data_IF_999014572174
#
_entry.id   IF_999014572174
#
_cell.length_a   1.000
_cell.length_b   1.000
_cell.length_c   1.000
_cell.angle_alpha   90.00
_cell.angle_beta   90.00
_cell.angle_gamma   90.00
#
_symmetry.space_group_name_H-M   'P 1'
#
loop_
_entity.id
_entity.type
_entity.pdbx_description
1 polymer ?
#
# COMPACT_ATOMS: atom_id res chain seq x y z
N UNK A 1 17.06 21.26 32.90
CA UNK A 1 15.97 20.15 33.24
C UNK A 1 15.51 19.33 31.55
N UNK A 2 16.50 18.16 31.31
CA UNK A 2 16.75 17.18 30.12
C UNK A 2 14.84 16.72 29.85
N UNK A 3 14.28 17.37 28.79
CA UNK A 3 13.45 17.07 28.40
C UNK A 3 13.60 15.80 27.01
N UNK A 4 13.90 14.16 27.51
CA UNK A 4 13.97 13.61 26.46
C UNK A 4 12.46 13.90 25.74
N UNK A 5 12.75 14.37 24.31
CA UNK A 5 11.99 13.81 23.37
C UNK A 5 11.94 12.16 22.87
N UNK A 6 11.23 11.57 23.46
CA UNK A 6 10.20 10.71 23.19
C UNK A 6 10.12 10.50 21.45
N UNK A 7 10.74 9.83 20.80
CA UNK A 7 10.87 9.85 19.05
C UNK A 7 9.49 8.67 18.65
N UNK A 8 8.57 9.17 18.25
CA UNK A 8 7.23 8.30 18.28
C UNK A 8 7.58 7.06 17.46
N UNK A 9 8.61 7.34 16.49
CA UNK A 9 9.14 5.75 15.46
C UNK A 9 9.29 4.55 16.02
N UNK A 10 9.38 4.73 17.19
CA UNK A 10 10.15 3.28 17.46
C UNK A 10 9.42 2.85 19.28
N UNK A 11 8.57 2.34 19.18
CA UNK A 11 8.27 1.63 20.77
C UNK A 11 8.53 0.05 19.90
N UNK A 12 9.71 -0.22 20.68
CA UNK A 12 9.77 -1.81 20.83
C UNK A 12 9.43 -2.51 21.86
N UNK A 13 8.14 -3.23 21.67
CA UNK A 13 7.07 -3.77 22.61
C UNK A 13 7.72 -5.24 22.79
N UNK A 14 9.19 -5.59 23.06
CA UNK A 14 9.37 -7.02 22.95
C UNK A 14 8.71 -7.68 24.58
N UNK A 15 8.58 -7.33 25.45
CA UNK A 15 8.14 -8.11 26.83
C UNK A 15 7.15 -7.40 27.69
N UNK A 16 5.98 -6.63 26.86
CA UNK A 16 4.53 -6.05 27.93
C UNK A 16 4.10 -5.31 27.42
N UNK A 17 2.72 -6.04 27.11
CA UNK A 17 1.51 -5.10 26.34
C UNK A 17 1.55 -3.40 27.50
N UNK A 18 1.15 -2.50 26.96
CA UNK A 18 0.70 -1.38 27.60
C UNK A 18 -0.72 -1.14 27.01
N UNK A 19 -1.33 -1.39 27.86
CA UNK A 19 -3.11 -0.87 27.28
C UNK A 19 -3.09 0.38 28.36
N UNK A 20 -3.20 1.31 26.87
CA UNK A 20 -3.92 2.77 27.58
C UNK A 20 -5.18 3.04 26.80
N UNK A 21 -5.88 3.52 27.95
CA UNK A 21 -7.23 3.51 27.32
C UNK A 21 -7.06 4.45 26.26
N UNK A 22 -7.99 4.78 24.97
CA UNK A 22 -8.24 5.36 23.56
C UNK A 22 -7.60 6.83 24.32
N UNK A 23 -8.67 7.38 25.05
CA UNK A 23 -8.41 8.87 25.42
C UNK A 23 -7.34 9.23 25.92
N UNK A 24 -6.50 8.81 26.41
CA UNK A 24 -4.60 9.04 26.93
C UNK A 24 -3.97 8.97 25.61
N UNK A 25 -4.30 8.32 24.53
CA UNK A 25 -3.37 7.77 23.31
C UNK A 25 -3.75 9.32 22.58
N UNK A 26 -4.71 9.69 22.25
CA UNK A 26 -5.52 10.97 21.58
C UNK A 26 -4.69 11.61 21.97
N UNK A 27 -4.39 12.40 23.44
CA UNK A 27 -4.38 13.38 24.24
C UNK A 27 -2.93 13.83 24.55
N UNK A 28 -1.71 12.48 24.85
CA UNK A 28 -0.82 12.92 25.14
C UNK A 28 -0.02 12.31 23.89
N UNK A 29 -0.46 12.28 22.63
CA UNK A 29 0.40 11.79 21.36
C UNK A 29 -0.22 12.67 20.17
N UNK A 30 -1.21 12.78 20.34
CA UNK A 30 -2.03 13.81 18.89
C UNK A 30 -2.24 13.33 17.74
N UNK A 31 -2.21 11.26 18.31
CA UNK A 31 -2.31 10.11 17.36
C UNK A 31 -4.03 9.60 17.31
N UNK A 32 -4.41 10.39 16.06
CA UNK A 32 -5.79 9.63 15.84
C UNK A 32 -5.89 8.59 15.52
N UNK A 33 -6.47 7.35 16.69
CA UNK A 33 -6.42 5.77 16.59
C UNK A 33 -7.83 6.06 15.80
N UNK A 34 -7.77 4.97 14.86
CA UNK A 34 -9.10 4.54 14.00
C UNK A 34 -9.81 4.03 14.82
N UNK A 35 -10.96 4.42 14.55
CA UNK A 35 -12.54 3.90 15.16
C UNK A 35 -13.23 3.20 14.18
N UNK A 36 -14.07 1.98 14.56
CA UNK A 36 -14.63 1.22 13.87
C UNK A 36 -15.22 1.78 12.95
N UNK A 37 -16.15 2.87 13.39
CA UNK A 37 -16.69 3.96 12.13
C UNK A 37 -15.54 4.55 10.88
N UNK A 38 -14.59 4.80 11.35
CA UNK A 38 -13.50 4.85 10.23
C UNK A 38 -13.02 3.98 9.56
N UNK A 39 -12.43 2.41 10.49
CA UNK A 39 -12.54 1.27 9.58
C UNK A 39 -13.22 0.95 8.38
N UNK A 40 -14.89 1.35 8.94
CA UNK A 40 -15.98 0.66 8.15
C UNK A 40 -16.24 1.95 7.01
N UNK A 41 -15.39 3.24 7.43
CA UNK A 41 -16.28 4.37 5.91
C UNK A 41 -15.48 4.40 5.52
N UNK A 42 -15.61 5.59 4.53
CA UNK A 42 -14.72 6.37 3.86
C UNK A 42 -14.78 7.73 3.76
N UNK A 43 -13.76 8.62 3.52
CA UNK A 43 -13.90 10.13 3.90
C UNK A 43 -13.15 10.86 2.48
N UNK A 44 -13.71 11.90 2.09
CA UNK A 44 -13.12 12.85 1.03
C UNK A 44 -11.57 13.29 1.45
N UNK A 45 -11.97 13.80 2.88
CA UNK A 45 -10.30 14.08 2.85
C UNK A 45 -9.38 13.55 3.72
N UNK A 46 -8.09 13.16 3.55
CA UNK A 46 -7.56 12.34 4.06
C UNK A 46 -7.29 12.83 5.83
N UNK A 47 -7.47 11.50 6.37
CA UNK A 47 -7.61 11.57 7.93
C UNK A 47 -6.10 11.30 8.41
N UNK A 48 -5.60 10.11 8.02
CA UNK A 48 -4.56 9.42 8.10
C UNK A 48 -3.34 9.55 7.24
N UNK A 49 -2.03 9.07 7.38
CA UNK A 49 -0.92 8.41 6.24
C UNK A 49 -1.26 7.58 5.12
N UNK A 50 -1.01 7.98 4.30
CA UNK A 50 -1.09 6.66 2.98
C UNK A 50 -0.41 5.67 3.60
N UNK A 51 -0.62 4.40 3.60
CA UNK A 51 -0.37 3.34 3.96
C UNK A 51 0.05 3.10 5.50
N UNK A 52 -0.85 3.63 6.82
CA UNK A 52 -1.01 3.77 7.70
C UNK A 52 -1.51 2.44 7.95
N UNK A 53 -1.10 1.94 8.94
CA UNK A 53 -1.45 -0.32 9.88
C UNK A 53 -2.80 0.53 10.52
N UNK A 54 -3.96 -0.43 10.86
CA UNK A 54 -4.54 -0.79 11.91
C UNK A 54 -4.82 -2.14 11.94
N UNK A 55 -4.56 -2.51 13.15
CA UNK A 55 -5.36 -3.98 13.50
C UNK A 55 -6.99 -3.58 14.17
N UNK A 56 -7.72 -4.04 13.70
CA UNK A 56 -9.03 -4.21 14.80
C UNK A 56 -10.05 -5.76 14.61
N UNK A 57 -10.31 -6.38 15.63
CA UNK A 57 -10.75 -7.57 15.49
C UNK A 57 -10.31 -8.67 14.84
N UNK A 58 -8.88 -8.23 15.05
CA UNK A 58 -8.03 -9.56 14.97
C UNK A 58 -7.68 -9.54 13.05
N UNK A 59 -8.23 -8.62 12.20
CA UNK A 59 -7.78 -7.94 10.84
C UNK A 59 -7.05 -7.36 10.66
N UNK A 60 -6.03 -6.81 9.88
CA UNK A 60 -5.41 -5.84 9.40
C UNK A 60 -5.48 -5.17 8.23
N UNK A 61 -5.72 -3.76 8.39
CA UNK A 61 -6.22 -2.75 7.61
C UNK A 61 -5.05 -1.71 7.03
N UNK A 62 -5.20 -1.18 6.08
CA UNK A 62 -4.13 -0.46 5.13
C UNK A 62 -5.17 1.09 4.68
N UNK A 63 -4.47 2.05 5.34
CA UNK A 63 -5.10 3.12 4.80
C UNK A 63 -4.67 3.88 3.28
N UNK A 64 -6.00 3.85 2.63
CA UNK A 64 -5.57 3.91 1.03
C UNK A 64 -6.12 5.18 0.61
N UNK A 65 -5.79 5.29 -0.60
CA UNK A 65 -7.00 6.43 -1.16
C UNK A 65 -7.35 5.20 -2.84
N UNK A 66 -8.46 5.42 -3.11
CA UNK A 66 -9.04 5.19 -3.96
C UNK A 66 -8.81 6.00 -5.18
N UNK A 67 -8.77 5.01 -6.42
CA UNK A 67 -8.51 5.45 -7.89
C UNK A 67 -8.98 5.82 -8.61
N UNK A 68 -9.94 5.93 -9.74
CA UNK A 68 -10.69 5.82 -10.59
C UNK A 68 -10.97 4.40 -10.54
N UNK A 69 -12.56 4.30 -11.16
CA UNK A 69 -13.27 3.06 -11.03
C UNK A 69 -13.70 1.93 -9.78
N UNK A 70 -13.69 2.67 -9.08
CA UNK A 70 -13.51 1.92 -7.48
C UNK A 70 -15.39 1.57 -6.76
N UNK A 71 -16.34 1.26 -7.83
CA UNK A 71 -17.61 1.17 -7.74
C UNK A 71 -17.85 -0.54 -7.52
N UNK A 72 -16.74 -0.86 -7.40
CA UNK A 72 -16.77 -2.28 -6.99
C UNK A 72 -16.64 -3.17 -5.43
N UNK A 73 -16.89 -4.34 -5.29
CA UNK A 73 -16.94 -4.68 -3.73
C UNK A 73 -16.33 -5.97 -4.58
N UNK A 74 -14.74 -6.32 -3.69
CA UNK A 74 -14.27 -7.61 -4.13
C UNK A 74 -12.52 -7.29 -4.03
N UNK A 75 -11.77 -7.83 -4.85
CA UNK A 75 -10.16 -7.40 -4.31
C UNK A 75 -9.91 -6.24 -5.35
N UNK A 76 -9.30 -5.32 -4.71
CA UNK A 76 -8.33 -4.21 -5.43
C UNK A 76 -6.94 -4.53 -5.85
N UNK A 77 -6.48 -3.87 -6.49
CA UNK A 77 -4.92 -4.00 -6.62
C UNK A 77 -4.28 -2.76 -5.89
N UNK A 78 -3.12 -2.69 -5.65
CA UNK A 78 -2.09 -1.60 -5.49
C UNK A 78 -1.81 -1.35 -6.73
N UNK A 79 -1.59 0.31 -7.05
CA UNK A 79 -1.42 0.91 -7.62
C UNK A 79 -1.18 1.15 -9.27
N UNK A 80 -2.54 1.58 -9.84
CA UNK A 80 -2.96 1.23 -11.35
C UNK A 80 -1.61 1.68 -11.90
N UNK A 81 -0.72 2.33 -11.70
CA UNK A 81 0.72 2.71 -12.50
C UNK A 81 1.82 1.73 -12.45
N UNK A 82 2.53 1.90 -13.55
CA UNK A 82 2.88 1.46 -14.48
C UNK A 82 4.64 1.53 -13.68
N UNK A 83 5.71 0.42 -13.88
CA UNK A 83 6.75 0.54 -13.24
C UNK A 83 6.92 1.67 -13.89
N UNK A 84 8.18 3.00 -13.47
CA UNK A 84 8.40 4.27 -12.98
C UNK A 84 9.78 3.93 -14.65
N UNK A 85 10.00 5.19 -15.34
CA UNK A 85 11.02 5.12 -16.71
C UNK A 85 10.70 3.81 -17.71
N UNK A 86 9.74 3.20 -17.29
CA UNK A 86 9.76 2.48 -18.20
C UNK A 86 9.13 2.59 -19.57
N UNK A 87 9.70 2.26 -20.89
CA UNK A 87 8.73 3.16 -22.29
C UNK A 87 7.71 2.57 -22.30
N UNK A 88 6.75 4.07 -22.91
CA UNK A 88 5.42 3.58 -22.91
C UNK A 88 4.48 3.76 -21.41
N UNK A 89 5.59 3.69 -20.53
CA UNK A 89 4.55 4.37 -19.45
C UNK A 89 4.31 5.80 -19.08
N UNK A 90 3.34 5.89 -18.38
CA UNK A 90 2.57 7.28 -18.37
C UNK A 90 3.68 8.22 -17.00
N UNK A 91 4.28 9.29 -16.86
CA UNK A 91 4.66 9.82 -16.07
C UNK A 91 4.37 9.74 -14.84
N UNK A 92 2.85 9.83 -14.63
CA UNK A 92 2.17 10.10 -13.29
C UNK A 92 2.65 8.51 -12.78
N UNK A 93 3.23 7.36 -13.15
CA UNK A 93 3.49 6.26 -11.91
C UNK A 93 4.26 6.28 -11.60
N UNK A 94 5.21 7.92 -10.90
CA UNK A 94 6.40 7.70 -10.06
C UNK A 94 7.33 8.41 -10.98
N UNK A 95 8.28 8.54 -10.76
CA UNK A 95 9.68 9.39 -10.82
C UNK A 95 10.46 8.31 -11.31
N UNK A 96 11.60 8.72 -12.94
CA UNK A 96 12.60 8.12 -12.86
C UNK A 96 13.80 9.01 -13.41
N UNK A 97 14.76 9.44 -13.81
CA UNK A 97 15.39 10.51 -14.02
C UNK A 97 17.13 10.48 -12.56
N UNK A 98 17.08 11.69 -12.99
CA UNK A 98 17.96 12.34 -11.81
C UNK A 98 17.57 13.18 -11.17
N UNK A 99 18.01 13.92 -9.95
CA UNK A 99 18.26 14.97 -8.93
C UNK A 99 18.24 16.14 -9.73
N UNK A 100 17.64 17.28 -9.45
CA UNK A 100 17.40 18.96 -10.03
C UNK A 100 18.47 19.07 -9.57
N UNK A 101 19.29 19.12 -8.19
CA UNK A 101 20.25 19.72 -7.68
C UNK A 101 20.88 18.72 -6.74
N UNK A 102 22.37 19.52 -6.64
CA UNK A 102 22.97 18.18 -5.68
C UNK A 102 22.41 18.24 -4.51
N UNK A 103 22.81 16.74 -3.51
CA UNK A 103 22.29 16.90 -2.37
C UNK A 103 23.54 16.45 -1.39
N UNK A 104 23.22 17.23 -0.10
CA UNK A 104 24.38 17.17 1.05
C UNK A 104 23.90 15.86 1.90
N UNK A 105 24.86 15.48 2.22
CA UNK A 105 25.16 13.92 3.29
C UNK A 105 24.48 14.87 4.28
N UNK A 106 23.23 14.00 4.97
CA UNK A 106 22.19 14.51 5.87
C UNK A 106 21.30 15.02 5.74
N UNK A 107 21.66 15.41 4.08
CA UNK A 107 20.10 16.45 3.97
C UNK A 107 18.44 15.69 3.88
N UNK A 108 17.66 16.08 4.45
CA UNK A 108 16.32 15.55 4.67
C UNK A 108 15.21 15.86 3.45
N UNK A 109 15.86 16.79 2.63
CA UNK A 109 14.88 17.08 1.19
C UNK A 109 15.71 17.30 -0.10
N UNK A 110 15.09 16.63 -0.99
CA UNK A 110 15.60 16.63 -2.43
C UNK A 110 15.23 16.94 -3.11
N UNK A 111 15.01 17.38 -4.13
CA UNK A 111 14.47 17.89 -5.68
C UNK A 111 14.51 17.05 -6.87
N UNK A 112 12.88 16.86 -7.99
CA UNK A 112 13.09 16.34 -8.70
C UNK A 112 12.55 16.94 -9.91
N UNK A 113 12.45 16.69 -11.09
CA UNK A 113 11.99 17.60 -11.95
C UNK A 113 10.83 16.95 -12.61
N UNK A 114 9.52 17.21 -11.46
CA UNK A 114 8.39 16.67 -11.77
C UNK A 114 7.78 18.38 -11.81
N UNK A 115 6.98 18.86 -12.58
CA UNK A 115 6.40 20.01 -13.18
C UNK A 115 4.61 19.92 -12.68
N UNK A 116 4.53 18.90 -12.47
CA UNK A 116 2.61 19.18 -12.01
C UNK A 116 2.24 17.98 -10.68
N UNK A 117 3.57 17.96 -10.01
CA UNK A 117 3.42 17.32 -8.75
C UNK A 117 2.18 17.55 -7.79
N UNK A 118 1.39 17.05 -7.13
CA UNK A 118 0.15 17.62 -6.08
C UNK A 118 1.25 17.89 -4.61
N UNK A 119 0.24 18.42 -3.62
CA UNK A 119 0.85 17.91 -2.54
C UNK A 119 0.68 16.62 -1.99
N UNK A 120 1.69 15.85 -1.40
CA UNK A 120 1.66 15.12 -0.75
C UNK A 120 1.52 13.78 -1.72
N UNK A 121 1.70 13.71 -3.18
CA UNK A 121 1.28 13.11 -3.95
C UNK A 121 2.62 11.82 -3.72
N UNK A 122 3.51 12.17 -3.55
CA UNK A 122 4.96 10.99 -3.11
C UNK A 122 4.88 10.62 -1.58
N UNK A 123 3.46 10.74 -0.67
CA UNK A 123 3.69 9.97 0.54
C UNK A 123 3.79 9.07 0.95
N UNK A 124 4.58 8.14 1.26
CA UNK A 124 4.66 7.24 1.69
C UNK A 124 5.78 6.27 0.17
N UNK A 125 6.10 7.02 -0.66
CA UNK A 125 6.57 6.39 -1.71
C UNK A 125 8.10 6.16 -1.04
N UNK A 126 8.59 4.45 -1.73
CA UNK A 126 9.73 3.90 -2.02
C UNK A 126 10.61 4.67 -3.20
N UNK A 127 12.03 5.67 -2.55
CA UNK A 127 12.88 5.82 -3.34
C UNK A 127 14.03 5.36 -3.17
N UNK A 128 14.44 4.82 -4.40
CA UNK A 128 15.38 4.75 -4.54
C UNK A 128 16.46 5.20 -5.61
N UNK A 129 18.09 5.78 -4.74
CA UNK A 129 19.11 6.14 -5.54
C UNK A 129 20.39 5.70 -5.99
N UNK A 130 20.74 5.55 -7.11
CA UNK A 130 21.20 4.56 -7.72
C UNK A 130 22.57 5.23 -8.65
N UNK A 131 23.90 4.85 -8.17
CA UNK A 131 24.92 5.42 -9.08
C UNK A 131 26.08 4.07 -9.19
N UNK A 132 26.20 4.01 -10.56
CA UNK A 132 27.38 2.89 -11.16
C UNK A 132 28.84 2.84 -10.76
N UNK A 133 29.09 4.40 -11.34
CA UNK A 133 30.59 5.01 -10.97
C UNK A 133 30.92 5.00 -9.54
N UNK A 134 30.32 5.15 -8.63
CA UNK A 134 30.69 5.52 -7.16
C UNK A 134 29.95 4.90 -6.19
N UNK A 135 29.76 3.61 -6.88
CA UNK A 135 29.09 2.22 -5.94
C UNK A 135 28.09 2.54 -5.24
N UNK A 136 27.48 3.65 -5.34
CA UNK A 136 26.12 4.38 -4.53
C UNK A 136 25.17 3.80 -4.33
N UNK A 137 24.00 2.83 -3.53
CA UNK A 137 22.79 2.57 -3.47
C UNK A 137 22.30 2.68 -2.13
N UNK A 138 21.23 3.97 -1.98
CA UNK A 138 20.43 4.16 -1.02
C UNK A 138 19.22 4.44 -1.35
N UNK A 139 18.42 3.36 -0.67
CA UNK A 139 17.13 3.68 -0.32
C UNK A 139 16.55 4.32 1.05
N UNK A 140 15.00 4.88 0.56
CA UNK A 140 14.70 5.91 1.50
C UNK A 140 12.95 5.95 1.73
N UNK A 141 12.34 6.26 2.48
CA UNK A 141 10.94 6.10 2.11
C UNK A 141 10.56 7.94 2.21
N UNK A 142 9.70 8.53 1.35
CA UNK A 142 9.63 9.72 1.48
C UNK A 142 8.12 10.07 2.22
N UNK A 143 8.38 11.19 2.64
CA UNK A 143 7.41 11.28 4.01
C UNK A 143 6.30 12.74 3.38
N UNK A 144 6.58 12.72 2.50
CA UNK A 144 5.81 14.09 2.10
C UNK A 144 6.46 14.80 1.17
N UNK A 145 5.68 15.68 -0.18
CA UNK A 145 6.48 16.34 -1.02
C UNK A 145 5.49 17.62 -0.98
N UNK A 146 6.07 18.64 -1.41
CA UNK A 146 5.21 19.97 -1.61
C UNK A 146 4.57 20.31 -3.24
N UNK A 147 3.63 20.90 -3.63
CA UNK A 147 3.33 21.66 -4.44
C UNK A 147 4.48 21.57 -5.91
N UNK A 148 4.26 21.21 -6.65
CA UNK A 148 5.42 21.40 -7.83
C UNK A 148 5.49 23.01 -8.38
N UNK A 149 6.24 23.28 -8.43
CA UNK A 149 6.62 24.91 -9.28
C UNK A 149 6.60 25.32 -10.12
N UNK A 150 6.06 24.44 -11.41
CA UNK A 150 5.93 24.27 -12.24
C UNK A 150 6.93 23.58 -13.38
N UNK A 151 8.46 23.87 -12.60
CA UNK A 151 9.75 22.68 -12.89
C UNK A 151 10.21 21.89 -12.28
N UNK A 152 9.98 21.96 -10.76
CA UNK A 152 10.33 20.81 -9.76
C UNK A 152 9.69 20.76 -8.78
N UNK A 153 9.74 19.57 -7.92
CA UNK A 153 8.96 19.55 -6.67
C UNK A 153 9.64 18.90 -5.62
N UNK A 154 10.03 19.50 -4.31
CA UNK A 154 10.78 19.27 -3.27
C UNK A 154 10.00 17.82 -2.58
N UNK A 155 10.70 16.83 -2.37
CA UNK A 155 10.59 15.58 -1.63
C UNK A 155 11.34 15.44 0.10
N UNK A 156 10.79 15.12 1.02
CA UNK A 156 11.08 15.12 2.40
C UNK A 156 11.38 13.78 2.47
N UNK A 157 12.58 13.07 3.43
CA UNK A 157 12.72 12.24 4.12
C UNK A 157 12.99 11.89 5.68
N UNK A 158 13.02 11.20 5.82
CA UNK A 158 13.25 10.67 7.40
C UNK A 158 14.46 10.61 7.93
N UNK A 159 14.47 11.83 9.04
CA UNK A 159 16.23 11.55 9.32
C UNK A 159 16.69 10.56 9.69
N UNK A 160 17.96 9.86 9.59
CA UNK A 160 18.95 11.06 9.50
C UNK A 160 19.54 11.52 8.04
N UNK A 161 18.45 11.58 7.03
CA UNK A 161 18.50 11.14 5.86
C UNK A 161 19.28 11.21 5.11
N UNK A 162 20.32 11.58 3.77
CA UNK A 162 21.22 10.34 3.06
C UNK A 162 22.57 10.36 3.79
N UNK A 163 23.15 9.24 3.82
CA UNK A 163 24.53 8.68 4.14
C UNK A 163 25.39 9.42 3.07
N UNK A 164 25.68 9.78 2.14
CA UNK A 164 26.22 10.06 1.15
C UNK A 164 25.87 11.48 0.80
N UNK A 165 26.63 12.24 0.17
CA UNK A 165 26.67 13.44 -1.19
C UNK A 165 26.18 13.02 -2.26
N UNK A 166 24.94 13.57 -2.63
CA UNK A 166 24.75 12.97 -4.03
C UNK A 166 24.86 14.49 -5.35
N UNK A 167 24.78 13.77 -6.30
CA UNK A 167 25.05 14.55 -7.21
C UNK A 167 23.85 14.71 -8.40
N UNK A 168 23.55 15.67 -9.11
CA UNK A 168 23.07 15.39 -10.57
C UNK A 168 23.14 14.29 -11.34
N UNK A 169 24.19 13.86 -11.41
CA UNK A 169 24.89 12.22 -12.02
C UNK A 169 23.90 11.26 -11.30
N UNK A 170 23.29 11.17 -10.24
CA UNK A 170 22.97 10.09 -9.63
C UNK A 170 21.67 9.57 -10.20
N UNK A 171 21.02 8.50 -10.90
CA UNK A 171 19.94 7.89 -11.12
C UNK A 171 18.48 7.84 -9.92
N UNK A 172 17.86 8.34 -10.21
CA UNK A 172 16.84 7.59 -9.21
C UNK A 172 15.34 7.45 -9.94
N UNK A 173 14.86 6.56 -8.88
CA UNK A 173 13.48 5.84 -8.93
C UNK A 173 12.33 5.79 -7.79
N UNK A 174 11.48 6.32 -7.92
CA UNK A 174 10.59 6.61 -6.62
C UNK A 174 9.67 5.97 -7.23
N UNK A 175 8.85 5.09 -6.55
CA UNK A 175 7.58 4.08 -6.84
C UNK A 175 6.73 4.63 -5.47
N UNK A 176 5.49 5.06 -6.21
CA UNK A 176 4.63 5.54 -5.31
C UNK A 176 4.17 4.86 -4.52
N UNK A 177 3.42 5.16 -3.27
CA UNK A 177 2.69 4.22 -2.35
C UNK A 177 2.07 3.47 -2.91
N UNK A 178 1.98 2.17 -2.69
CA UNK A 178 1.04 1.04 -3.29
C UNK A 178 -0.11 1.17 -3.08
N UNK A 179 -0.39 1.97 -2.29
CA UNK A 179 -2.16 2.37 -1.33
C UNK A 179 -2.16 3.97 -1.59
N UNK A 180 -1.70 4.44 -2.70
CA UNK A 180 -2.18 5.82 -3.11
C UNK A 180 -2.78 6.17 -4.28
N UNK A 181 -2.90 5.12 -4.55
CA UNK A 181 -4.18 4.55 -6.02
C UNK A 181 -4.66 3.24 -6.44
N UNK A 182 -5.36 2.89 -5.13
CA UNK A 182 -6.32 1.39 -5.17
C UNK A 182 -7.05 1.45 -6.35
N UNK A 183 -7.25 0.45 -6.98
CA UNK A 183 -8.25 0.22 -8.39
C UNK A 183 -8.85 -0.96 -8.12
N UNK A 184 -10.00 -1.00 -8.71
CA UNK A 184 -10.50 -2.75 -8.34
C UNK A 184 -10.01 -3.59 -9.32
N UNK A 185 -10.25 -4.80 -8.92
CA UNK A 185 -8.83 -5.76 -9.63
C UNK A 185 -8.91 -5.90 -10.87
N UNK A 186 -10.48 -5.94 -11.23
CA UNK A 186 -10.74 -6.32 -12.54
C UNK A 186 -10.24 -5.34 -13.85
N UNK A 187 -9.88 -4.21 -13.44
CA UNK A 187 -9.49 -3.15 -14.83
C UNK A 187 -8.07 -3.40 -14.83
N UNK A 188 -7.04 -4.17 -15.63
CA UNK A 188 -6.50 -4.64 -15.88
C UNK A 188 -5.51 -5.31 -14.64
N UNK A 189 -6.15 -6.68 -14.13
CA UNK A 189 -5.76 -7.75 -12.57
C UNK A 189 -4.56 -8.74 -13.56
N UNK A 190 -4.79 -8.74 -14.79
CA UNK A 190 -3.48 -9.90 -15.17
C UNK A 190 -2.18 -9.06 -14.92
N UNK A 191 -1.98 -7.66 -14.63
CA UNK A 191 -0.57 -7.21 -14.64
C UNK A 191 -0.32 -6.79 -13.25
N UNK A 192 -0.85 -7.16 -12.30
CA UNK A 192 -0.73 -6.07 -11.54
C UNK A 192 -1.16 -7.21 -10.01
N UNK A 193 -1.01 -7.15 -8.83
CA UNK A 193 -0.85 -8.24 -7.61
C UNK A 193 -2.14 -7.73 -6.94
N UNK A 194 -3.34 -8.59 -6.54
CA UNK A 194 -4.25 -8.45 -5.19
C UNK A 194 -3.83 -7.57 -4.16
N UNK A 195 -4.13 -6.17 -3.51
CA UNK A 195 -3.29 -5.72 -2.81
C UNK A 195 -4.38 -5.12 -1.44
N UNK A 196 -5.71 -5.57 -1.36
CA UNK A 196 -6.58 -5.92 -0.28
C UNK A 196 -8.24 -6.48 -1.03
N UNK A 197 -9.27 -6.45 0.28
CA UNK A 197 -10.07 -6.70 -0.36
C UNK A 197 -10.92 -5.22 0.19
N UNK A 198 -11.74 -4.58 -0.56
CA UNK A 198 -12.62 -4.05 -0.06
C UNK A 198 -14.27 -4.41 0.21
N UNK A 199 -14.69 -4.19 1.34
CA UNK A 199 -15.73 -4.30 2.34
C UNK A 199 -17.35 -3.94 1.99
N UNK A 200 -16.82 -2.98 1.17
CA UNK A 200 -18.29 -2.01 0.62
C UNK A 200 -17.43 -1.28 -0.65
N UNK A 201 -18.40 -0.67 -1.52
CA UNK A 201 -18.08 0.22 -2.61
C UNK A 201 -17.37 1.32 -2.13
N UNK A 202 -16.20 1.90 -3.04
CA UNK A 202 -15.87 2.95 -2.73
C UNK A 202 -15.78 4.55 -3.89
N UNK A 203 -15.89 5.23 -3.11
CA UNK A 203 -16.10 6.89 -4.17
C UNK A 203 -14.72 6.58 -4.67
N UNK A 204 -14.90 7.07 -6.06
CA UNK A 204 -13.48 6.74 -6.56
C UNK A 204 -12.71 8.74 -5.80
N UNK A 205 -11.38 8.54 -6.01
CA UNK A 205 -10.61 9.79 -5.07
C UNK A 205 -10.87 9.91 -3.71
N UNK A 206 -11.77 9.30 -3.09
CA UNK A 206 -12.01 8.85 -1.06
C UNK A 206 -10.58 7.82 -0.19
N UNK A 207 -10.56 8.20 0.82
CA UNK A 207 -10.26 7.51 1.34
C UNK A 207 -10.34 6.76 2.25
N UNK A 208 -10.08 5.27 2.59
CA UNK A 208 -10.63 4.44 3.42
C UNK A 208 -9.48 3.17 3.91
N UNK A 209 -9.85 2.46 4.93
CA UNK A 209 -9.23 0.84 5.49
C UNK A 209 -9.42 0.03 4.38
N UNK A 210 -8.61 0.12 4.06
CA UNK A 210 -8.43 -1.64 2.74
C UNK A 210 -7.95 -2.71 3.70
N UNK A 211 -8.78 -3.40 3.86
CA UNK A 211 -8.42 -5.28 4.76
C UNK A 211 -7.06 -5.72 3.44
N UNK A 212 -6.22 -6.22 4.38
CA UNK A 212 -4.95 -6.75 3.95
C UNK A 212 -4.65 -8.09 4.43
N UNK A 213 -5.51 -8.28 5.81
CA UNK A 213 -5.04 -9.83 6.81
C UNK A 213 -6.34 -10.22 7.18
N UNK A 214 -6.58 -11.07 7.73
CA UNK A 214 -7.73 -11.50 8.81
C UNK A 214 -8.84 -11.89 7.45
N UNK A 215 -9.99 -12.68 8.27
CA UNK A 215 -11.09 -13.15 7.55
C UNK A 215 -12.24 -12.26 7.00
N UNK A 216 -12.32 -12.91 5.69
CA UNK A 216 -13.21 -12.30 4.50
C UNK A 216 -14.19 -12.96 4.20
N UNK A 217 -15.37 -12.70 3.51
CA UNK A 217 -16.48 -13.48 2.85
C UNK A 217 -16.66 -12.99 1.63
N UNK A 218 -16.29 -13.30 0.03
CA UNK A 218 -16.22 -12.56 -0.80
C UNK A 218 -17.04 -13.51 -1.76
N UNK A 219 -17.18 -12.78 -2.82
CA UNK A 219 -17.48 -13.00 -4.43
C UNK A 219 -16.87 -14.08 -4.88
N UNK A 220 -17.63 -15.09 -5.25
CA UNK A 220 -16.63 -16.54 -6.26
C UNK A 220 -16.99 -16.17 -7.69
N UNK A 221 -16.15 -16.51 -8.50
CA UNK A 221 -16.13 -16.85 -9.72
C UNK A 221 -16.98 -18.25 -10.04
N UNK A 222 -18.02 -17.51 -11.13
CA UNK A 222 -19.61 -18.39 -11.55
C UNK A 222 -19.22 -19.75 -11.47
N UNK A 223 -17.66 -20.38 -11.63
CA UNK A 223 -17.28 -21.88 -12.37
C UNK A 223 -16.55 -22.59 -11.22
N UNK A 224 -16.18 -21.83 -10.01
CA UNK A 224 -15.31 -22.55 -9.33
C UNK A 224 -15.10 -21.87 -7.93
N UNK A 225 -15.71 -22.79 -6.59
CA UNK A 225 -15.49 -22.36 -5.39
C UNK A 225 -14.34 -22.85 -4.76
N UNK A 226 -14.09 -22.24 -3.71
CA UNK A 226 -12.84 -22.23 -3.26
C UNK A 226 -13.18 -23.60 -2.07
N UNK A 227 -12.34 -24.81 -2.41
CA UNK A 227 -12.84 -26.20 -1.43
C UNK A 227 -13.65 -27.04 -1.80
N UNK A 228 -14.01 -26.80 -3.56
CA UNK A 228 -15.00 -27.35 -4.21
C UNK A 228 -14.17 -29.23 -4.52
N UNK A 229 -13.07 -29.29 -4.38
CA UNK A 229 -11.99 -30.60 -3.62
C UNK A 229 -11.15 -30.71 -2.76
N UNK A 230 -11.24 -32.07 -2.31
CA UNK A 230 -10.89 -32.57 -0.71
C UNK A 230 -9.76 -31.83 0.14
N UNK A 231 -8.79 -31.39 -1.52
CA UNK A 231 -7.71 -30.89 -1.09
C UNK A 231 -6.91 -29.18 -1.25
N UNK A 232 -8.23 -28.32 -1.89
CA UNK A 232 -7.96 -27.25 -2.52
C UNK A 232 -8.51 -26.06 -1.14
N UNK A 233 -7.11 -26.02 -0.43
CA UNK A 233 -7.19 -25.09 0.32
C UNK A 233 -6.85 -23.71 0.37
N UNK A 234 -6.00 -23.61 -0.93
CA UNK A 234 -5.30 -21.90 -1.30
C UNK A 234 -6.40 -21.52 -2.44
N UNK A 235 -6.35 -20.47 -2.01
CA UNK A 235 -7.09 -19.37 -2.54
C UNK A 235 -6.60 -18.10 -3.41
N UNK A 236 -6.86 -17.94 -4.48
CA UNK A 236 -6.50 -16.61 -5.38
C UNK A 236 -7.42 -16.08 -5.87
N UNK A 237 -6.73 -14.30 -6.39
CA UNK A 237 -7.83 -13.72 -6.91
C UNK A 237 -7.70 -13.83 -8.26
N UNK A 238 -8.69 -14.29 -9.03
CA UNK A 238 -9.26 -14.09 -9.87
C UNK A 238 -8.61 -13.21 -11.23
N UNK A 239 -9.06 -12.75 -12.44
CA UNK A 239 -8.27 -11.48 -12.94
C UNK A 239 -9.62 -10.38 -13.12
N UNK A 240 -10.91 -10.80 -12.59
CA UNK A 240 -12.23 -9.77 -12.58
C UNK A 240 -12.15 -9.28 -10.77
N UNK A 241 -11.29 -10.39 -10.42
CA UNK A 241 -11.31 -9.85 -8.69
C UNK A 241 -12.22 -10.94 -7.61
N UNK A 242 -12.58 -11.83 -8.28
CA UNK A 242 -13.25 -12.97 -7.46
C UNK A 242 -12.53 -13.66 -6.90
N UNK A 243 -12.86 -14.46 -5.77
CA UNK A 243 -12.36 -15.90 -5.64
C UNK A 243 -12.03 -17.05 -6.29
N UNK A 244 -11.58 -17.97 -6.33
CA UNK A 244 -11.41 -19.02 -6.98
C UNK A 244 -10.51 -19.82 -6.23
N UNK A 245 -10.68 -21.18 -6.25
CA UNK A 245 -9.80 -22.38 -5.72
C UNK A 245 -8.38 -22.60 -6.79
N UNK A 246 -7.58 -23.49 -5.82
CA UNK A 246 -6.72 -23.80 -7.01
C UNK A 246 -6.36 -24.95 -7.79
N UNK A 247 -7.94 -25.21 -8.46
CA UNK A 247 -8.04 -26.36 -8.98
C UNK A 247 -6.97 -26.50 -9.96
N UNK A 248 -6.49 -28.04 -10.57
CA UNK A 248 -5.37 -28.58 -11.11
C UNK A 248 -4.98 -28.15 -12.78
N UNK A 249 -5.81 -27.20 -13.26
CA UNK A 249 -5.24 -26.91 -14.17
C UNK A 249 -4.33 -25.56 -14.23
N UNK A 250 -3.24 -26.03 -14.99
CA UNK A 250 -2.34 -25.78 -15.64
C UNK A 250 -2.10 -23.91 -15.73
N UNK A 251 -3.10 -23.51 -16.03
CA UNK A 251 -3.43 -21.69 -16.38
C UNK A 251 -3.76 -21.25 -15.38
N UNK A 252 -4.00 -21.40 -14.03
CA UNK A 252 -4.11 -21.12 -12.60
C UNK A 252 -2.95 -20.69 -11.79
N UNK A 253 -1.93 -21.65 -12.48
CA UNK A 253 -0.61 -21.40 -11.73
C UNK A 253 0.05 -20.14 -11.62
N UNK A 254 -0.14 -19.70 -12.38
CA UNK A 254 0.48 -17.61 -12.67
C UNK A 254 -0.67 -16.98 -11.68
N UNK A 255 -1.48 -17.01 -10.67
CA UNK A 255 -2.19 -16.19 -9.97
C UNK A 255 -1.81 -16.21 -9.06
N UNK A 256 -1.99 -14.86 -8.18
CA UNK A 256 -1.48 -14.41 -7.07
C UNK A 256 -2.76 -15.08 -6.45
N UNK A 257 -2.00 -15.59 -5.22
CA UNK A 257 -1.88 -16.14 -4.06
C UNK A 257 -2.70 -15.19 -2.73
N UNK A 258 -3.65 -15.37 -2.50
CA UNK A 258 -4.13 -14.27 -1.61
C UNK A 258 -4.34 -15.00 -0.27
N UNK A 259 -4.80 -16.47 -0.08
CA UNK A 259 -5.06 -16.80 1.25
C UNK A 259 -5.19 -18.36 1.06
N UNK A 260 -5.89 -18.83 2.35
CA UNK A 260 -6.35 -19.91 2.43
C UNK A 260 -7.97 -20.13 2.93
N UNK A 261 -8.99 -21.34 2.56
CA UNK A 261 -9.93 -21.50 3.33
C UNK A 261 -10.14 -22.25 4.70
N UNK A 262 -10.52 -21.40 5.54
CA UNK A 262 -11.05 -22.04 6.67
C UNK A 262 -11.73 -23.06 6.84
N UNK A 263 -13.29 -23.27 6.61
CA UNK A 263 -14.25 -24.15 6.66
C UNK A 263 -14.07 -24.98 6.14
N UNK A 264 -14.26 -26.65 6.48
CA UNK A 264 -14.23 -27.73 5.79
C UNK A 264 -15.61 -27.88 4.39
N UNK A 265 -14.78 -28.16 3.52
CA UNK A 265 -16.23 -28.40 2.23
C UNK A 265 -16.98 -29.42 2.22
N UNK A 266 -18.10 -29.86 1.80
CA UNK A 266 -18.46 -31.17 1.18
C UNK A 266 -18.36 -31.23 -0.23
N UNK A 267 -17.94 -32.77 -0.68
CA UNK A 267 -17.48 -33.28 -1.57
C UNK A 267 -17.58 -32.71 -2.92
N UNK A 268 -19.00 -31.47 -2.87
CA UNK A 268 -19.24 -30.67 -4.62
C UNK A 268 -19.92 -29.40 -4.17
N UNK A 269 -19.24 -28.85 -3.22
CA UNK A 269 -19.79 -27.67 -2.36
C UNK A 269 -18.64 -26.90 -1.86
N UNK A 270 -17.81 -25.75 -2.60
CA UNK A 270 -17.01 -24.59 -2.10
C UNK A 270 -17.39 -23.79 -0.86
N UNK A 271 -16.58 -22.72 -0.32
CA UNK A 271 -16.62 -21.81 0.46
C UNK A 271 -16.04 -20.70 0.44
N UNK A 272 -16.40 -19.37 0.73
CA UNK A 272 -15.89 -18.07 0.43
C UNK A 272 -15.39 -17.74 1.39
N UNK A 273 -15.44 -18.17 2.65
CA UNK A 273 -14.86 -17.93 3.70
C UNK A 273 -13.19 -18.29 4.31
N UNK A 274 -12.10 -16.81 4.14
CA UNK A 274 -11.13 -16.99 3.51
C UNK A 274 -10.28 -16.46 4.59
N UNK A 275 -9.11 -16.87 5.39
CA UNK A 275 -8.19 -15.51 6.06
C UNK A 275 -7.03 -15.30 4.74
N UNK A 276 -7.26 -14.69 4.67
CA UNK A 276 -6.49 -13.10 3.83
C UNK A 276 -5.03 -12.85 4.53
N UNK A 277 -4.13 -13.44 3.81
CA UNK A 277 -2.88 -13.65 3.86
C UNK A 277 -1.84 -12.51 3.24
N UNK A 278 -2.14 -11.11 2.87
CA UNK A 278 -1.52 -10.59 1.75
C UNK A 278 -0.51 -9.93 2.34
N UNK A 279 -0.46 -9.26 3.53
CA UNK A 279 0.29 -8.48 4.59
C UNK A 279 0.53 -9.42 5.78
N UNK A 280 1.24 -9.82 6.32
CA UNK A 280 1.77 -10.59 7.48
C UNK A 280 2.95 -9.95 8.35
#
# INVERSE_FOLDING_TARGET
MKRTLLDARRLDFRRGNIVLPPNILSTLFNMKVPTEADIMGEVAAQAYPIGAQARFDGKLYRYSKAGEAMSAVGFLKCLYMQCPGKAGNSVNSGFEGALSANVAAGATSFTIADTVAAKDEYEGAYFVVYNSTDNVWESHRVIRNDVSTGTTTTLYIASPGFKNALTTAFGITIYRSPWSDVRAYSTGGGWASPGGYARMAITSGYFFWMQTAGEISGVTGASTWPGQTQYNRDVYANTDGSLIGSDDSATRVHYARIGYLLARTATDYGDNLVMLQLDQ
#
